data_IF_093281894462
#
_entry.id   IF_093281894462
#
_cell.length_a   1.000
_cell.length_b   1.000
_cell.length_c   1.000
_cell.angle_alpha   90.00
_cell.angle_beta   90.00
_cell.angle_gamma   90.00
#
_symmetry.space_group_name_H-M   'P 1'
#
loop_
_entity.id
_entity.type
_entity.pdbx_description
1 polymer ?
#
# COMPACT_ATOMS: atom_id res chain seq x y z
N UNK A 1 9.44 9.89 6.05
CA UNK A 1 9.22 8.31 6.00
C UNK A 1 8.47 8.69 4.72
N UNK A 2 7.76 8.14 4.23
CA UNK A 2 7.49 7.53 2.90
C UNK A 2 6.64 6.28 2.78
N UNK A 3 5.35 6.96 2.24
CA UNK A 3 4.11 6.05 2.36
C UNK A 3 3.62 5.27 0.42
N UNK A 4 3.60 4.53 -0.10
CA UNK A 4 3.57 4.33 -1.57
C UNK A 4 2.20 3.81 -1.65
N UNK A 5 0.92 4.69 -2.26
CA UNK A 5 -0.04 3.85 -2.84
C UNK A 5 -0.23 3.36 -4.08
N UNK A 6 -0.54 2.35 -4.43
CA UNK A 6 -0.13 1.69 -5.94
C UNK A 6 -2.19 1.49 -6.08
N UNK A 7 -2.34 2.12 -7.18
CA UNK A 7 -4.40 1.88 -6.83
C UNK A 7 -4.13 2.54 -8.56
N UNK A 8 -4.80 2.40 -9.43
CA UNK A 8 -5.43 2.40 -10.59
C UNK A 8 -6.64 3.43 -10.55
N UNK A 9 -7.05 3.94 -9.74
CA UNK A 9 -8.26 4.59 -9.39
C UNK A 9 -7.69 6.48 -9.16
N UNK A 10 -7.61 6.82 -9.73
CA UNK A 10 -6.97 8.88 -9.12
C UNK A 10 -7.55 8.60 -8.03
N UNK A 11 -9.30 9.19 -7.85
CA UNK A 11 -9.98 9.69 -6.71
C UNK A 11 -9.64 8.79 -5.19
N UNK A 12 -9.52 7.51 -5.52
CA UNK A 12 -9.06 6.73 -4.45
C UNK A 12 -7.36 7.21 -3.98
N UNK A 13 -6.33 7.24 -4.38
CA UNK A 13 -5.22 7.75 -4.75
C UNK A 13 -5.14 8.69 -3.82
N UNK A 14 -6.01 10.23 -4.83
CA UNK A 14 -6.02 11.51 -4.12
C UNK A 14 -7.03 11.57 -2.78
N UNK A 15 -7.38 10.79 -2.29
CA UNK A 15 -8.61 10.88 -0.67
C UNK A 15 -7.55 9.85 0.00
N UNK A 16 -6.62 8.70 -0.60
CA UNK A 16 -5.45 8.37 0.07
C UNK A 16 -4.45 9.52 0.80
N UNK A 17 -4.25 9.87 -0.19
CA UNK A 17 -2.60 10.78 0.47
C UNK A 17 -3.33 11.99 1.06
N UNK A 18 -4.74 12.63 0.98
CA UNK A 18 -5.19 13.32 2.31
C UNK A 18 -4.97 12.91 3.35
N UNK A 19 -5.62 11.54 3.50
CA UNK A 19 -5.90 10.69 4.71
C UNK A 19 -4.53 10.55 5.30
N UNK A 20 -3.61 10.29 4.81
CA UNK A 20 -2.05 10.21 4.92
C UNK A 20 -1.80 11.47 5.62
N UNK A 21 -1.97 12.35 4.94
CA UNK A 21 -1.29 14.08 5.42
C UNK A 21 -1.99 14.38 6.68
N UNK A 22 -3.08 13.84 6.90
CA UNK A 22 -4.48 14.31 8.08
C UNK A 22 -3.60 13.50 9.48
N UNK A 23 -3.61 11.89 8.72
CA UNK A 23 -3.14 11.24 9.72
C UNK A 23 -1.41 11.08 10.29
N UNK A 24 -0.89 11.15 9.53
CA UNK A 24 0.91 11.30 9.59
C UNK A 24 1.68 12.59 8.83
N UNK A 25 1.51 13.48 9.34
CA UNK A 25 1.90 14.88 8.87
C UNK A 25 3.21 14.86 8.14
N UNK A 26 4.15 13.82 8.90
CA UNK A 26 5.38 14.03 8.68
C UNK A 26 5.50 12.50 7.51
N UNK A 27 5.18 12.13 6.92
CA UNK A 27 4.62 11.11 5.83
C UNK A 27 4.69 11.66 4.55
N UNK A 28 5.87 11.51 3.46
CA UNK A 28 5.56 11.42 2.39
C UNK A 28 4.59 10.48 1.73
N UNK A 29 3.33 11.13 0.79
CA UNK A 29 2.51 10.15 0.01
C UNK A 29 3.03 10.14 -1.39
N UNK A 30 3.74 9.43 -1.95
CA UNK A 30 4.02 8.60 -2.63
C UNK A 30 2.42 7.87 -4.22
N UNK A 31 2.21 8.11 -4.87
CA UNK A 31 1.10 7.40 -5.73
C UNK A 31 1.80 6.38 -6.70
N UNK A 32 1.60 5.48 -7.29
CA UNK A 32 1.33 4.48 -8.57
C UNK A 32 0.21 3.99 -8.61
N UNK A 33 -0.04 4.40 -10.29
CA UNK A 33 -1.10 3.89 -10.95
C UNK A 33 -1.16 2.15 -11.44
N UNK A 34 0.31 1.82 -11.44
CA UNK A 34 0.78 0.65 -11.96
C UNK A 34 1.39 0.04 -11.22
N UNK A 35 1.46 -1.79 -11.39
CA UNK A 35 2.54 -1.99 -10.77
C UNK A 35 4.00 -1.58 -11.15
N UNK A 36 3.90 -1.12 -13.18
CA UNK A 36 4.91 -0.71 -13.81
C UNK A 36 5.53 0.70 -12.92
N UNK A 37 4.39 1.67 -12.81
CA UNK A 37 4.89 2.77 -12.35
C UNK A 37 5.53 2.69 -10.99
N UNK A 38 4.90 1.65 -10.11
CA UNK A 38 5.60 1.11 -8.61
C UNK A 38 7.14 0.82 -8.38
N UNK A 39 6.86 0.08 -9.50
CA UNK A 39 8.50 -0.48 -9.89
C UNK A 39 9.21 0.65 -10.03
N UNK A 40 9.31 1.73 -11.00
CA UNK A 40 10.18 2.54 -11.06
C UNK A 40 10.41 3.77 -10.09
N UNK A 41 9.11 3.87 -8.55
CA UNK A 41 9.04 4.45 -7.99
C UNK A 41 10.25 3.79 -6.31
N UNK A 42 10.11 2.31 -6.68
CA UNK A 42 10.78 1.56 -5.73
C UNK A 42 12.24 1.35 -6.62
N UNK A 43 12.60 1.46 -7.86
CA UNK A 43 13.71 1.52 -8.56
C UNK A 43 14.65 2.43 -8.03
N UNK A 44 14.49 3.82 -7.25
CA UNK A 44 14.95 4.63 -6.73
C UNK A 44 15.09 4.46 -5.08
N UNK A 45 16.48 4.47 -5.19
CA UNK A 45 17.39 3.98 -3.71
C UNK A 45 16.78 5.29 -2.42
N UNK A 46 17.24 6.22 -2.91
CA UNK A 46 16.82 7.29 -2.16
C UNK A 46 15.30 7.65 -1.92
N UNK A 47 14.42 6.91 -2.56
CA UNK A 47 12.79 7.39 -2.24
C UNK A 47 12.21 5.60 -2.15
N UNK A 48 13.05 5.05 -1.54
CA UNK A 48 12.57 3.72 -1.18
C UNK A 48 11.26 3.89 0.09
N UNK A 49 10.22 3.38 -0.03
CA UNK A 49 8.90 3.27 0.70
C UNK A 49 9.23 2.64 1.86
N UNK A 50 8.77 3.36 3.09
CA UNK A 50 8.31 2.38 4.21
C UNK A 50 7.45 1.74 4.65
N UNK A 51 5.92 1.75 3.67
CA UNK A 51 5.01 1.19 3.79
C UNK A 51 4.48 1.36 2.05
N UNK A 52 4.15 0.00 1.55
CA UNK A 52 3.27 0.53 0.81
C UNK A 52 2.11 -0.61 0.63
N UNK A 53 1.02 0.65 0.40
CA UNK A 53 -0.31 -0.16 0.02
C UNK A 53 -1.06 -0.08 -0.87
N UNK A 54 -1.02 -1.67 -1.05
CA UNK A 54 -1.42 -2.08 -2.49
C UNK A 54 -2.93 -2.89 -2.95
N UNK A 55 -3.49 -2.21 -3.99
CA UNK A 55 -4.72 -2.85 -4.31
C UNK A 55 -4.28 -4.16 -5.15
N UNK A 56 -5.52 -4.66 -4.73
CA UNK A 56 -5.68 -6.08 -4.94
C UNK A 56 -6.09 -6.13 -6.45
N UNK A 57 -6.95 -5.08 -6.67
CA UNK A 57 -7.62 -5.43 -8.38
C UNK A 57 -7.14 -4.27 -9.16
N UNK A 58 -5.84 -4.48 -9.85
CA UNK A 58 -4.96 -3.77 -10.76
C UNK A 58 -5.06 -4.25 -12.22
N UNK A 59 -5.17 -3.53 -13.36
CA UNK A 59 -5.37 -4.03 -14.67
C UNK A 59 -3.59 -5.00 -15.17
N UNK A 60 -3.65 -5.71 -15.86
CA UNK A 60 -2.13 -6.08 -16.20
C UNK A 60 -1.51 -7.29 -15.17
N UNK A 61 -1.03 -6.24 -14.37
CA UNK A 61 -0.72 -7.35 -12.94
C UNK A 61 -1.25 -7.48 -11.31
N UNK A 62 -1.83 -8.30 -11.37
CA UNK A 62 -3.13 -7.83 -9.66
C UNK A 62 -2.09 -7.23 -8.82
N UNK A 63 -2.40 -7.23 -7.52
CA UNK A 63 -2.18 -6.86 -6.21
C UNK A 63 -1.23 -8.23 -5.61
N UNK A 64 -1.79 -9.42 -6.07
CA UNK A 64 -0.99 -10.43 -5.34
C UNK A 64 0.43 -10.72 -6.27
N UNK A 65 0.52 -10.76 -7.73
CA UNK A 65 1.66 -10.62 -8.15
C UNK A 65 2.99 -9.88 -7.99
N UNK A 66 1.98 -7.94 -7.54
CA UNK A 66 2.96 -7.59 -7.06
C UNK A 66 3.23 -7.39 -6.15
N UNK A 67 2.82 -7.86 -5.14
CA UNK A 67 3.72 -8.40 -3.87
C UNK A 67 4.33 -9.80 -4.03
N UNK A 68 3.81 -10.60 -4.78
CA UNK A 68 5.28 -12.08 -4.71
C UNK A 68 6.37 -11.39 -5.32
N UNK A 69 6.67 -9.80 -6.41
CA UNK A 69 7.35 -9.65 -7.06
C UNK A 69 8.17 -8.36 -5.98
N UNK A 70 7.80 -8.01 -5.19
CA UNK A 70 8.01 -7.05 -3.97
C UNK A 70 8.83 -7.94 -3.10
N UNK A 71 8.16 -9.31 -2.40
CA UNK A 71 9.05 -9.97 -1.68
C UNK A 71 10.31 -11.12 -2.12
N UNK A 72 10.09 -11.45 -3.25
CA UNK A 72 11.07 -11.93 -4.00
C UNK A 72 12.28 -11.15 -4.41
N UNK A 73 12.41 -10.35 -4.34
CA UNK A 73 13.45 -8.95 -4.13
C UNK A 73 14.20 -8.27 -2.86
N UNK A 74 15.51 -9.00 -2.94
CA UNK A 74 16.19 -8.74 -1.94
C UNK A 74 16.10 -7.08 -1.56
N UNK A 75 16.41 -6.24 -2.24
CA UNK A 75 15.93 -4.71 -1.87
C UNK A 75 14.74 -4.41 -1.21
N UNK A 76 14.27 -5.00 -1.65
CA UNK A 76 12.51 -4.55 -1.18
C UNK A 76 11.46 -5.44 -0.57
N UNK A 77 11.98 -6.43 -0.09
CA UNK A 77 11.29 -7.82 1.24
C UNK A 77 11.32 -7.03 2.11
N UNK A 78 12.18 -6.34 2.58
CA UNK A 78 11.88 -5.39 4.10
C UNK A 78 10.80 -4.33 4.05
N UNK A 79 10.01 -4.35 3.22
CA UNK A 79 9.16 -3.04 2.69
C UNK A 79 7.81 -3.62 3.90
N UNK A 80 7.10 -2.78 4.67
CA UNK A 80 5.43 -3.27 4.95
C UNK A 80 4.40 -3.12 4.14
N UNK A 81 4.22 -4.23 3.41
CA UNK A 81 3.23 -4.37 2.32
C UNK A 81 1.86 -4.80 3.35
N UNK A 82 0.76 -3.61 3.02
CA UNK A 82 -0.75 -3.55 3.28
C UNK A 82 -1.30 -3.84 2.22
N UNK A 83 -2.20 -4.86 1.88
CA UNK A 83 -3.26 -5.51 0.97
C UNK A 83 -4.30 -4.00 1.41
N UNK A 84 -5.05 -3.49 0.41
CA UNK A 84 -5.43 -2.29 0.44
C UNK A 84 -7.48 -2.33 -0.47
N UNK A 85 -8.02 -2.76 0.42
CA UNK A 85 -9.24 -3.51 -0.95
C UNK A 85 -10.70 -3.42 -0.60
N UNK A 86 -11.42 -3.04 -1.06
CA UNK A 86 -13.17 -3.48 -0.48
C UNK A 86 -13.67 -4.94 -1.16
N UNK A 87 -12.51 -5.30 -1.40
CA UNK A 87 -13.04 -6.78 -1.64
C UNK A 87 -12.21 -7.57 -0.54
N UNK A 88 -13.03 -8.32 -0.23
CA UNK A 88 -12.05 -9.92 1.07
C UNK A 88 -12.52 -11.24 0.54
N UNK A 89 -11.53 -11.72 -0.05
CA UNK A 89 -11.78 -12.95 -0.20
C UNK A 89 -10.86 -13.87 1.00
N UNK A 90 -11.16 -14.84 1.72
CA UNK A 90 -10.58 -15.69 2.54
C UNK A 90 -9.67 -16.46 1.88
N UNK A 91 -9.80 -17.02 0.93
CA UNK A 91 -8.54 -17.83 0.33
C UNK A 91 -7.14 -17.04 0.08
N UNK A 92 -7.41 -15.98 -0.64
CA UNK A 92 -6.59 -14.63 -1.07
C UNK A 92 -6.01 -14.25 0.48
N UNK A 93 -6.76 -13.66 1.46
CA UNK A 93 -6.41 -13.37 2.71
C UNK A 93 -5.17 -14.10 3.42
N UNK A 94 -5.47 -15.41 3.53
CA UNK A 94 -4.33 -16.63 4.10
C UNK A 94 -3.20 -16.76 3.18
N UNK A 95 -3.38 -16.40 1.63
CA UNK A 95 -1.83 -16.03 0.62
C UNK A 95 -1.30 -14.90 1.34
N UNK A 96 -1.92 -13.80 1.28
CA UNK A 96 -1.63 -12.38 1.67
C UNK A 96 -0.38 -12.72 3.23
N UNK A 97 -1.33 -13.15 3.85
CA UNK A 97 -0.50 -13.20 5.00
C UNK A 97 0.77 -14.13 4.97
N UNK A 98 0.43 -15.60 4.13
CA UNK A 98 1.75 -16.11 4.34
C UNK A 98 3.00 -15.51 3.27
N UNK A 99 2.59 -14.17 2.68
CA UNK A 99 3.46 -13.62 2.06
C UNK A 99 4.04 -12.40 2.75
N UNK A 100 3.51 -12.50 4.68
CA UNK A 100 4.44 -11.49 5.12
C UNK A 100 3.24 -10.03 4.88
N UNK A 101 2.17 -9.68 4.12
CA UNK A 101 1.63 -8.90 4.19
C UNK A 101 0.34 -8.26 5.00
N UNK A 102 0.14 -7.32 5.33
CA UNK A 102 -1.06 -6.91 6.00
C UNK A 102 -2.23 -7.04 5.46
N UNK A 103 -3.53 -6.23 5.95
CA UNK A 103 -4.56 -6.37 5.19
C UNK A 103 -5.44 -5.14 5.64
N UNK A 104 -5.90 -4.46 4.92
CA UNK A 104 -6.59 -2.99 5.42
C UNK A 104 -8.05 -3.06 4.38
N UNK A 105 -9.36 -3.61 4.86
CA UNK A 105 -10.35 -3.54 4.06
C UNK A 105 -10.83 -1.85 4.20
N UNK A 106 -10.72 -1.54 2.38
CA UNK A 106 -11.00 0.11 2.36
C UNK A 106 -12.26 0.48 3.06
N UNK A 107 -12.39 1.42 4.09
CA UNK A 107 -13.89 1.85 4.50
C UNK A 107 -14.55 2.59 4.17
N UNK A 108 -15.58 2.80 4.31
CA UNK A 108 -16.72 4.03 3.72
C UNK A 108 -16.49 5.43 4.04
N UNK A 109 -16.21 5.12 5.25
CA UNK A 109 -15.58 6.96 5.21
C UNK A 109 -14.62 7.53 5.69
N UNK A 110 -14.31 8.63 5.12
CA UNK A 110 -13.20 9.06 5.47
C UNK A 110 -12.34 9.21 6.54
N UNK A 111 -13.12 9.78 7.74
CA UNK A 111 -12.58 9.73 9.38
C UNK A 111 -12.04 8.30 9.79
N UNK A 112 -12.99 7.08 9.24
CA UNK A 112 -12.29 5.54 9.47
C UNK A 112 -11.17 5.61 8.82
N UNK A 113 -11.26 5.88 7.61
CA UNK A 113 -9.25 5.96 7.14
C UNK A 113 -8.44 6.61 7.64
N UNK A 114 -8.43 7.92 8.01
CA UNK A 114 -7.41 8.89 8.83
C UNK A 114 -7.08 7.75 10.03
N UNK A 115 -8.05 7.29 10.95
CA UNK A 115 -7.58 6.80 11.94
C UNK A 115 -7.33 5.62 11.94
N UNK A 116 -7.70 4.61 10.58
CA UNK A 116 -7.23 3.24 10.77
C UNK A 116 -5.40 3.62 9.87
N UNK A 117 -5.21 4.87 9.29
CA UNK A 117 -3.48 4.98 8.53
C UNK A 117 -2.89 5.62 10.11
N UNK A 118 -3.69 6.05 10.78
CA UNK A 118 -3.12 6.97 12.25
C UNK A 118 -2.38 5.61 12.83
N UNK A 119 -3.20 4.47 12.88
CA UNK A 119 -2.54 3.45 13.93
C UNK A 119 -1.43 2.53 13.17
N UNK A 120 -1.56 2.64 12.33
CA UNK A 120 -0.83 1.87 11.18
C UNK A 120 0.46 2.24 11.11
N UNK A 121 0.21 3.71 10.80
CA UNK A 121 1.75 4.50 10.42
C UNK A 121 2.10 4.88 11.53
N UNK A 122 1.59 5.03 12.95
CA UNK A 122 2.26 5.39 14.47
C UNK A 122 2.83 4.53 14.90
N UNK A 123 2.46 3.08 14.57
CA UNK A 123 2.77 1.45 15.46
C UNK A 123 4.44 1.54 15.76
N UNK A 124 4.82 2.48 14.52
CA UNK A 124 6.95 2.29 14.82
C UNK A 124 7.48 3.23 15.64
N UNK A 125 6.37 3.68 16.34
CA UNK A 125 7.44 4.54 17.27
C UNK A 125 7.49 3.94 18.80
#
# INVERSE_FOLDING_TARGET
MIVLHVDDDPDDSALFCEAVKEAAPSFTCLVADSAASAFEILSDRESIPDYIFLDINMPKINGLECLKLIKNNHSLNHIKVIMYSTASDPVQMKEFKKLGAGFLPKPDRYETLVKNLSEILYQVT
#
